data_IF_434760571255
#
_entry.id   IF_434760571255
#
_cell.length_a   1.000
_cell.length_b   1.000
_cell.length_c   1.000
_cell.angle_alpha   90.00
_cell.angle_beta   90.00
_cell.angle_gamma   90.00
#
_symmetry.space_group_name_H-M   'P 1'
#
loop_
_entity.id
_entity.type
_entity.pdbx_description
1 polymer ?
#
# COMPACT_ATOMS: atom_id res chain seq x y z
N UNK A 1 -15.83 37.41 0.24
CA UNK A 1 -14.90 36.31 -0.46
C UNK A 1 -13.75 36.39 0.33
N UNK A 2 -13.65 35.42 1.66
CA UNK A 2 -12.33 35.80 2.63
C UNK A 2 -11.61 34.39 2.59
N UNK A 3 -10.65 34.81 1.81
CA UNK A 3 -9.83 34.04 1.97
C UNK A 3 -8.46 34.09 2.87
N UNK A 4 -9.10 32.41 3.82
CA UNK A 4 -8.67 31.90 4.86
C UNK A 4 -7.35 31.57 4.71
N UNK A 5 -6.02 32.16 5.37
CA UNK A 5 -4.87 31.73 5.35
C UNK A 5 -4.94 30.08 5.48
N UNK A 6 -4.22 29.61 4.67
CA UNK A 6 -3.56 28.20 4.80
C UNK A 6 -2.47 28.89 6.05
N UNK A 7 -2.98 27.94 7.38
CA UNK A 7 -2.20 28.21 8.13
C UNK A 7 -0.82 26.38 8.18
N UNK A 8 0.03 26.89 7.63
CA UNK A 8 0.96 25.75 8.06
C UNK A 8 1.25 25.46 9.09
N UNK A 9 0.88 24.39 10.30
CA UNK A 9 0.90 24.36 11.56
C UNK A 9 2.68 23.38 11.47
N UNK A 10 3.36 24.32 12.20
CA UNK A 10 4.84 24.12 12.58
C UNK A 10 4.52 22.74 13.34
N UNK A 11 5.02 21.43 13.17
CA UNK A 11 4.70 20.40 14.18
C UNK A 11 4.31 19.09 13.95
N UNK A 12 3.16 18.65 12.89
CA UNK A 12 3.00 17.63 12.68
C UNK A 12 4.10 16.63 12.27
N UNK A 13 3.99 15.51 13.30
CA UNK A 13 5.41 14.68 13.07
C UNK A 13 4.72 13.82 12.19
N UNK A 14 5.58 13.39 10.78
CA UNK A 14 5.64 12.33 9.61
C UNK A 14 5.25 10.90 10.38
N UNK A 15 4.17 10.36 9.63
CA UNK A 15 3.61 8.98 9.81
C UNK A 15 4.79 7.88 10.41
N UNK A 16 4.68 7.28 10.90
CA UNK A 16 5.98 6.28 10.90
C UNK A 16 5.84 5.52 9.29
N UNK A 17 6.73 5.26 8.59
CA UNK A 17 7.10 4.27 7.59
C UNK A 17 6.37 3.00 7.54
N UNK A 18 5.88 2.84 6.63
CA UNK A 18 4.94 1.79 6.34
C UNK A 18 5.39 0.41 6.18
N UNK A 19 5.31 -0.46 7.50
CA UNK A 19 5.92 -2.06 7.16
C UNK A 19 5.54 -2.91 5.77
N UNK A 20 6.63 -2.68 4.86
CA UNK A 20 6.08 -3.73 3.60
C UNK A 20 5.58 -4.66 3.63
N UNK A 21 6.64 -5.56 4.70
CA UNK A 21 6.49 -6.90 5.21
C UNK A 21 5.07 -7.30 5.57
N UNK A 22 3.87 -6.10 6.41
CA UNK A 22 2.96 -6.32 6.98
C UNK A 22 1.49 -5.51 5.65
N UNK A 23 1.61 -6.16 4.47
CA UNK A 23 0.54 -5.70 3.39
C UNK A 23 -0.92 -5.28 4.32
N UNK A 24 -1.32 -6.38 4.88
CA UNK A 24 -2.72 -6.21 5.82
C UNK A 24 -2.81 -4.60 6.38
N UNK A 25 -1.81 -4.77 6.87
CA UNK A 25 -2.09 -2.93 7.76
C UNK A 25 -1.73 -1.89 6.76
N UNK A 26 -2.06 -2.01 5.52
CA UNK A 26 -2.07 -0.97 4.19
C UNK A 26 -3.34 0.19 4.16
N UNK A 27 -4.64 -0.66 4.90
CA UNK A 27 -5.80 -0.02 4.83
C UNK A 27 -5.42 1.21 6.41
N UNK A 28 -4.89 0.83 7.41
CA UNK A 28 -4.96 1.56 8.39
C UNK A 28 -3.62 2.85 8.60
N UNK A 29 -3.01 2.08 7.47
CA UNK A 29 -1.83 3.13 7.15
C UNK A 29 -2.48 4.48 6.40
N UNK A 30 -3.24 4.09 5.16
CA UNK A 30 -4.15 5.05 4.74
C UNK A 30 -4.86 5.97 5.33
N UNK A 31 -5.57 5.35 5.98
CA UNK A 31 -6.17 5.93 7.18
C UNK A 31 -5.35 7.18 8.34
N UNK A 32 -4.47 6.86 8.43
CA UNK A 32 -3.09 7.48 9.18
C UNK A 32 -2.89 8.41 8.54
N UNK A 33 -2.69 8.15 7.20
CA UNK A 33 -1.67 9.33 6.28
C UNK A 33 -2.94 10.29 5.73
N UNK A 34 -4.11 9.75 5.51
CA UNK A 34 -5.20 10.87 5.33
C UNK A 34 -5.35 11.34 7.03
N UNK A 35 -5.25 11.41 7.84
CA UNK A 35 -5.53 12.32 8.79
C UNK A 35 -4.38 13.34 9.20
N UNK A 36 -2.94 13.12 8.56
CA UNK A 36 -1.79 13.46 8.22
C UNK A 36 -2.15 14.60 7.42
N UNK A 37 -2.46 14.20 6.44
CA UNK A 37 -2.93 15.30 4.94
C UNK A 37 -3.61 16.38 5.60
N UNK A 38 -4.88 16.15 6.48
CA UNK A 38 -5.89 16.78 6.98
C UNK A 38 -5.07 18.06 8.07
N UNK A 39 -4.18 17.24 8.60
CA UNK A 39 -3.82 17.89 9.68
C UNK A 39 -2.75 18.92 9.58
N UNK A 40 -1.88 18.54 8.39
CA UNK A 40 -0.67 19.22 7.93
C UNK A 40 -1.32 20.06 6.69
N UNK A 41 -2.60 20.33 6.61
CA UNK A 41 -3.16 21.05 5.28
C UNK A 41 -1.96 21.01 4.10
N UNK A 42 -2.15 19.41 3.64
CA UNK A 42 -1.73 18.72 1.99
C UNK A 42 -2.98 18.90 1.35
N UNK A 43 -3.88 19.84 0.63
CA UNK A 43 -4.69 19.41 0.21
C UNK A 43 -4.40 19.54 -1.51
N UNK A 44 -3.35 19.86 -2.01
CA UNK A 44 -3.20 19.73 -3.15
C UNK A 44 -2.73 17.99 -3.80
N UNK A 45 -3.29 17.39 -4.90
CA UNK A 45 -3.19 15.82 -4.86
C UNK A 45 -1.32 15.46 -5.52
N UNK A 46 -0.40 16.51 -5.82
CA UNK A 46 0.92 16.29 -6.13
C UNK A 46 1.74 16.12 -5.00
N UNK A 47 1.70 17.35 -4.10
CA UNK A 47 1.73 17.00 -2.59
C UNK A 47 1.40 16.13 -2.17
N UNK A 48 0.48 15.48 -2.40
CA UNK A 48 0.05 14.47 -1.29
C UNK A 48 0.82 13.08 -1.66
N UNK A 49 0.87 12.79 -2.80
CA UNK A 49 1.69 11.79 -3.55
C UNK A 49 3.17 11.73 -3.37
N UNK A 50 3.65 12.77 -3.24
CA UNK A 50 5.34 13.35 -2.53
C UNK A 50 5.25 13.47 -1.37
N UNK A 51 4.44 13.74 -0.21
CA UNK A 51 4.60 13.05 0.74
C UNK A 51 4.13 11.94 1.06
N UNK A 52 3.26 11.22 0.63
CA UNK A 52 3.13 9.84 0.80
C UNK A 52 4.57 8.65 0.20
N UNK A 53 4.60 9.14 -0.67
CA UNK A 53 6.47 8.79 -1.08
C UNK A 53 7.66 8.93 0.08
N UNK A 54 7.56 9.84 0.53
CA UNK A 54 8.40 10.43 1.40
C UNK A 54 8.31 9.63 2.89
N UNK A 55 7.24 9.57 3.10
CA UNK A 55 6.42 9.32 4.68
C UNK A 55 6.74 7.68 4.46
N UNK A 56 6.34 6.87 3.32
CA UNK A 56 6.76 5.08 3.16
C UNK A 56 8.04 5.13 2.84
N UNK A 57 8.93 5.82 2.61
CA UNK A 57 10.53 5.57 1.96
C UNK A 57 11.05 5.17 0.76
N UNK A 58 12.13 4.33 0.97
CA UNK A 58 12.74 4.25 -0.34
C UNK A 58 12.19 3.02 -1.49
N UNK A 59 11.45 1.96 -0.43
CA UNK A 59 10.92 1.40 -1.33
C UNK A 59 9.72 1.45 -1.56
N UNK A 60 8.75 2.48 -1.17
CA UNK A 60 7.52 3.09 -2.26
C UNK A 60 8.11 3.45 -3.66
N UNK A 61 9.50 4.55 -3.56
CA UNK A 61 9.70 4.89 -4.56
C UNK A 61 9.96 4.13 -5.80
N UNK A 62 10.57 2.72 -5.45
CA UNK A 62 10.87 1.63 -6.19
C UNK A 62 9.23 1.11 -6.86
N UNK A 63 8.66 0.52 -5.89
CA UNK A 63 7.33 0.30 -6.06
C UNK A 63 6.22 1.20 -7.10
N UNK A 64 6.86 2.57 -6.52
CA UNK A 64 5.86 3.85 -7.81
C UNK A 64 5.93 3.78 -8.81
N UNK A 65 7.23 3.98 -9.54
CA UNK A 65 8.30 3.67 -10.44
C UNK A 65 7.84 2.16 -11.48
N UNK A 66 7.58 1.25 -10.76
CA UNK A 66 6.82 -0.23 -11.27
C UNK A 66 5.78 -0.09 -11.83
N UNK A 67 4.68 0.86 -11.62
CA UNK A 67 3.60 0.98 -11.89
C UNK A 67 3.74 1.61 -12.92
N UNK A 68 4.37 2.33 -13.85
CA UNK A 68 4.23 3.12 -15.12
C UNK A 68 3.59 3.62 -15.54
N UNK A 69 3.40 4.75 -14.26
CA UNK A 69 2.11 5.73 -14.52
C UNK A 69 2.59 6.39 -15.32
N UNK A 70 1.41 7.30 -16.32
CA UNK A 70 1.47 8.50 -16.86
C UNK A 70 1.74 9.72 -15.83
N UNK A 71 2.78 11.17 -16.70
CA UNK A 71 2.84 12.07 -15.41
C UNK A 71 1.57 12.36 -14.73
N UNK A 72 0.47 12.20 -15.73
CA UNK A 72 -1.00 13.06 -15.03
C UNK A 72 -1.17 11.95 -13.87
N UNK A 73 -0.90 11.14 -14.47
CA UNK A 73 -1.52 9.71 -13.37
C UNK A 73 -0.63 9.67 -12.07
N UNK A 74 0.48 9.70 -12.38
CA UNK A 74 1.60 9.88 -11.37
C UNK A 74 1.52 10.99 -10.05
N UNK A 75 0.45 12.31 -10.62
CA UNK A 75 0.23 13.39 -9.99
C UNK A 75 -1.01 13.26 -9.16
N UNK A 76 -1.93 12.42 -9.29
CA UNK A 76 -3.41 11.69 -9.13
C UNK A 76 -3.29 11.24 -8.49
N UNK A 77 -3.16 11.62 -6.85
CA UNK A 77 -3.62 10.70 -5.51
C UNK A 77 -4.41 9.45 -6.08
N UNK A 78 -5.61 9.57 -6.25
CA UNK A 78 -6.64 8.91 -6.16
C UNK A 78 -6.27 7.54 -7.16
N UNK A 79 -6.00 7.58 -8.56
CA UNK A 79 -4.47 6.74 -9.58
C UNK A 79 -3.77 6.19 -8.56
N UNK A 80 -2.98 6.92 -7.92
CA UNK A 80 -1.65 6.83 -6.82
C UNK A 80 -1.67 5.48 -6.22
N UNK A 81 -3.51 5.83 -5.23
CA UNK A 81 -3.79 4.98 -4.24
C UNK A 81 -4.48 3.69 -4.95
N UNK A 82 -5.01 3.67 -5.91
CA UNK A 82 -5.52 2.80 -6.38
C UNK A 82 -4.84 2.02 -7.25
N UNK A 83 -3.73 2.23 -7.37
CA UNK A 83 -1.96 1.02 -7.79
C UNK A 83 -1.44 0.24 -6.76
N UNK A 84 -1.38 1.67 -5.73
CA UNK A 84 -1.06 0.64 -4.61
C UNK A 84 -2.05 -0.32 -3.45
N UNK A 85 -2.81 0.19 -3.67
CA UNK A 85 -4.40 -1.04 -3.00
C UNK A 85 -4.08 -2.29 -3.80
N UNK A 86 -4.00 -2.43 -5.42
CA UNK A 86 -4.35 -3.41 -5.78
C UNK A 86 -2.45 -3.97 -5.68
N UNK A 87 -1.28 -3.27 -5.52
CA UNK A 87 -0.17 -3.99 -5.26
C UNK A 87 -0.11 -5.09 -4.16
N UNK A 88 -0.73 -4.04 -2.51
CA UNK A 88 -1.22 -4.56 -1.32
C UNK A 88 -1.70 -5.80 -1.10
N UNK A 89 -3.17 -5.88 -2.17
CA UNK A 89 -3.81 -6.74 -2.03
C UNK A 89 -3.52 -8.33 -2.84
N UNK A 90 -2.81 -7.80 -3.88
CA UNK A 90 -2.28 -9.05 -4.61
C UNK A 90 -1.17 -9.84 -3.59
N UNK A 91 -0.38 -8.67 -2.41
CA UNK A 91 0.40 -9.55 -1.87
C UNK A 91 -0.44 -10.44 -0.47
N UNK A 92 -1.10 -9.66 0.20
CA UNK A 92 -2.38 -10.21 1.35
C UNK A 92 -2.72 -11.53 0.31
N UNK A 93 -3.08 -11.85 -0.47
CA UNK A 93 -3.85 -13.31 -0.92
C UNK A 93 -2.68 -13.84 -1.22
N UNK A 94 -1.18 -13.77 -2.07
CA UNK A 94 -0.48 -14.66 -1.88
C UNK A 94 0.23 -15.53 -0.77
N UNK A 95 0.57 -13.98 0.79
CA UNK A 95 0.55 -15.06 1.74
C UNK A 95 -0.36 -15.72 2.37
N UNK A 96 -1.86 -15.35 2.08
CA UNK A 96 -2.84 -16.57 2.70
C UNK A 96 -2.84 -17.53 2.01
N UNK A 97 -2.85 -17.68 0.58
CA UNK A 97 -2.55 -19.22 -0.59
C UNK A 97 -1.25 -19.49 -0.12
N UNK A 98 -0.06 -19.01 0.34
CA UNK A 98 0.87 -19.39 0.96
C UNK A 98 1.06 -20.69 2.43
N UNK A 99 0.42 -19.50 3.21
CA UNK A 99 0.45 -20.16 4.43
C UNK A 99 -0.90 -21.37 4.43
N UNK A 100 -2.32 -21.49 3.80
CA UNK A 100 -3.21 -22.31 3.58
C UNK A 100 -2.41 -23.36 2.88
N UNK A 101 -1.36 -23.56 2.18
CA UNK A 101 -0.64 -24.19 1.52
C UNK A 101 0.24 -25.23 2.02
N UNK A 102 1.38 -24.23 3.38
CA UNK A 102 1.78 -24.72 4.23
C UNK A 102 1.39 -25.46 5.40
N UNK A 103 0.04 -25.22 5.77
CA UNK A 103 -0.89 -26.19 6.73
C UNK A 103 -0.79 -27.44 6.74
N UNK A 104 -1.36 -27.76 5.17
CA UNK A 104 -1.61 -29.04 4.33
C UNK A 104 -0.60 -29.84 4.70
N UNK A 105 -0.91 -30.66 5.70
CA UNK A 105 -0.29 -32.18 6.39
C UNK A 105 -0.49 -33.15 5.21
N UNK A 106 0.64 -33.40 4.27
CA UNK A 106 0.64 -34.61 3.53
C UNK A 106 0.49 -35.94 4.35
N UNK A 107 -0.74 -36.32 4.69
CA UNK A 107 -1.22 -37.46 5.42
C UNK A 107 -0.16 -39.14 4.65
N UNK A 108 0.14 -39.59 5.65
CA UNK A 108 0.71 -41.36 5.38
C UNK A 108 -0.10 -42.04 4.20
N UNK A 109 0.86 -42.18 2.78
CA UNK A 109 -0.57 -42.95 2.29
C UNK A 109 -0.55 -41.83 0.88
N UNK A 110 -0.53 -40.74 1.26
CA UNK A 110 -0.92 -39.62 0.27
C UNK A 110 0.61 -39.31 -0.95
N UNK A 111 0.58 -39.75 -2.22
CA UNK A 111 1.20 -39.62 -3.26
C UNK A 111 1.63 -38.00 -3.57
N UNK A 112 2.35 -37.34 -3.60
CA UNK A 112 3.02 -36.16 -4.32
C UNK A 112 2.25 -35.48 -5.12
N UNK A 113 2.21 -36.43 -6.29
CA UNK A 113 1.46 -35.92 -7.18
C UNK A 113 -0.02 -35.68 -7.24
N UNK A 114 -0.66 -36.16 -6.03
CA UNK A 114 -2.02 -35.48 -5.95
C UNK A 114 -2.42 -34.29 -4.94
N UNK A 115 -1.16 -33.93 -4.58
CA UNK A 115 -0.84 -32.23 -3.71
C UNK A 115 -1.23 -31.57 -4.85
N UNK A 116 -0.33 -31.52 -6.14
CA UNK A 116 -0.14 -30.57 -6.72
C UNK A 116 -1.33 -30.46 -7.73
N UNK A 117 -1.57 -32.12 -8.27
CA UNK A 117 -3.24 -31.74 -9.26
C UNK A 117 -4.35 -31.21 -8.52
N UNK A 118 -4.96 -31.26 -7.09
CA UNK A 118 -5.64 -30.60 -6.28
C UNK A 118 -5.46 -28.57 -6.58
N UNK A 119 -4.18 -28.87 -6.94
CA UNK A 119 -4.14 -27.21 -6.55
C UNK A 119 -4.26 -26.35 -7.86
N UNK A 120 -4.59 -27.12 -8.99
CA UNK A 120 -4.45 -26.32 -10.31
C UNK A 120 -6.14 -26.32 -11.18
N UNK A 121 -7.35 -26.01 -10.16
CA UNK A 121 -8.52 -26.17 -10.46
C UNK A 121 -8.88 -25.05 -9.50
#
# INVERSE_FOLDING_TARGET
MSDTPVIVQPGVALPEPFDFNKPQDWDTYKSRFNRYCIMAGVTNSEQQVNSLLYAMGPRAETIFTSFNLSEADAEDIVKVREKFDGFFNGKKNIIYERAKFNMRVQSPGRAWKTLLQTCAN
#
